data_IF_590431711469
#
_entry.id   IF_590431711469
#
_cell.length_a   1.000
_cell.length_b   1.000
_cell.length_c   1.000
_cell.angle_alpha   90.00
_cell.angle_beta   90.00
_cell.angle_gamma   90.00
#
_symmetry.space_group_name_H-M   'P 1'
#
loop_
_entity.id
_entity.type
_entity.pdbx_description
1 polymer ?
#
# COMPACT_ATOMS: atom_id res chain seq x y z
N UNK A 1 -10.67 -10.32 -34.57
CA UNK A 1 -10.92 -9.74 -33.62
C UNK A 1 -11.43 -10.08 -32.36
N UNK A 2 -12.45 -11.41 -32.01
CA UNK A 2 -12.32 -11.93 -31.13
C UNK A 2 -11.16 -12.44 -30.55
N UNK A 3 -10.20 -12.63 -30.56
CA UNK A 3 -8.58 -13.19 -29.87
C UNK A 3 -8.31 -12.23 -29.41
N UNK A 4 -8.11 -11.28 -29.65
CA UNK A 4 -7.47 -9.24 -29.78
C UNK A 4 -8.79 -8.81 -28.40
N UNK A 5 -9.80 -9.23 -28.22
CA UNK A 5 -10.47 -8.69 -27.18
C UNK A 5 -10.53 -9.67 -26.12
N UNK A 6 -10.35 -10.67 -26.37
CA UNK A 6 -10.18 -11.83 -25.08
C UNK A 6 -9.08 -11.89 -24.65
N UNK A 7 -7.35 -11.21 -25.29
CA UNK A 7 -6.16 -11.18 -24.69
C UNK A 7 -6.17 -10.11 -24.02
N UNK A 8 -7.10 -8.62 -24.36
CA UNK A 8 -7.06 -7.53 -23.15
C UNK A 8 -8.18 -7.81 -22.36
N UNK A 9 -9.11 -8.35 -22.16
CA UNK A 9 -9.74 -8.62 -20.93
C UNK A 9 -8.85 -9.44 -20.25
N UNK A 10 -8.19 -10.60 -20.44
CA UNK A 10 -7.48 -11.03 -19.80
C UNK A 10 -6.02 -10.49 -19.28
N UNK A 11 -5.73 -9.32 -19.99
CA UNK A 11 -4.49 -9.00 -19.35
C UNK A 11 -4.74 -7.85 -18.87
N UNK A 12 -6.18 -7.01 -18.74
CA UNK A 12 -6.89 -6.25 -17.13
C UNK A 12 -7.10 -6.80 -16.44
N UNK A 13 -7.60 -8.56 -16.20
CA UNK A 13 -7.90 -8.67 -15.32
C UNK A 13 -6.49 -9.46 -14.49
N UNK A 14 -5.34 -9.40 -15.07
CA UNK A 14 -3.97 -9.77 -14.60
C UNK A 14 -3.62 -8.27 -13.94
N UNK A 15 -3.50 -7.32 -14.44
CA UNK A 15 -3.28 -6.10 -14.46
C UNK A 15 -4.07 -5.58 -12.77
N UNK A 16 -4.92 -5.93 -12.77
CA UNK A 16 -6.37 -5.38 -11.46
C UNK A 16 -5.61 -6.14 -10.53
N UNK A 17 -5.43 -7.81 -10.76
CA UNK A 17 -4.91 -8.86 -9.60
C UNK A 17 -3.78 -8.12 -9.24
N UNK A 18 -2.77 -7.71 -10.21
CA UNK A 18 -1.38 -7.51 -9.58
C UNK A 18 -1.20 -6.05 -9.20
N UNK A 19 -2.71 -4.98 -9.56
CA UNK A 19 -2.11 -3.65 -8.64
C UNK A 19 -3.38 -4.24 -7.03
N UNK A 20 -4.13 -5.17 -7.09
CA UNK A 20 -4.54 -5.59 -5.67
C UNK A 20 -4.04 -5.65 -4.34
N UNK A 21 -2.55 -5.74 -4.32
CA UNK A 21 -1.64 -5.46 -3.06
C UNK A 21 -1.23 -3.96 -3.32
N UNK A 22 -1.40 -3.92 -4.17
CA UNK A 22 -0.24 -1.91 -4.30
C UNK A 22 -1.62 -0.99 -3.97
N UNK A 23 -2.95 -1.29 -4.02
CA UNK A 23 -4.07 -0.74 -3.66
C UNK A 23 -4.11 -0.60 -2.04
N UNK A 24 -4.39 -1.59 -1.71
CA UNK A 24 -3.95 -2.08 -0.38
C UNK A 24 -3.37 -2.11 0.55
N UNK A 25 -1.80 -1.78 -0.02
CA UNK A 25 -0.73 -1.21 0.83
C UNK A 25 -1.26 0.46 0.69
N UNK A 26 -1.28 0.99 -0.27
CA UNK A 26 -1.42 2.50 -0.04
C UNK A 26 -2.69 2.78 0.93
N UNK A 27 -4.08 2.02 0.03
CA UNK A 27 -4.91 2.33 1.44
C UNK A 27 -4.69 2.31 3.15
N UNK A 28 -4.06 1.29 3.14
CA UNK A 28 -3.71 1.12 4.65
C UNK A 28 -2.00 2.06 5.19
N UNK A 29 -1.08 2.56 4.72
CA UNK A 29 -0.41 3.58 5.09
C UNK A 29 -1.09 4.71 5.15
N UNK A 30 -2.23 5.34 4.45
CA UNK A 30 -2.56 6.67 4.76
C UNK A 30 -4.04 6.46 5.90
N UNK A 31 -4.42 4.82 6.58
CA UNK A 31 -4.88 4.79 7.28
C UNK A 31 -4.61 5.69 8.87
N UNK A 32 -5.29 5.97 9.97
CA UNK A 32 -4.96 6.14 11.42
C UNK A 32 -4.63 4.90 12.19
N UNK A 33 -3.50 4.55 12.96
CA UNK A 33 -3.82 3.17 13.58
C UNK A 33 -4.70 2.77 14.56
N UNK A 34 -5.69 3.29 14.55
CA UNK A 34 -7.05 2.88 14.97
C UNK A 34 -8.13 2.72 14.14
N UNK A 35 -7.79 2.82 12.87
CA UNK A 35 -8.88 2.22 11.30
C UNK A 35 -7.92 0.94 11.00
N UNK A 36 -6.81 0.37 11.66
CA UNK A 36 -6.06 -0.83 10.81
C UNK A 36 -6.28 -1.89 11.25
N UNK A 37 -6.78 -2.51 10.30
CA UNK A 37 -7.42 -4.01 11.09
C UNK A 37 -7.40 -5.04 9.89
N UNK A 38 -8.31 -6.10 9.89
CA UNK A 38 -8.77 -7.17 9.31
C UNK A 38 -9.30 -6.87 8.37
N UNK A 39 -10.43 -7.03 8.81
CA UNK A 39 -11.83 -6.61 8.32
C UNK A 39 -11.65 -5.36 7.33
N UNK A 40 -10.54 -4.38 7.93
CA UNK A 40 -10.95 -3.10 7.29
C UNK A 40 -10.02 -2.99 6.10
N UNK A 41 -9.15 -3.83 5.87
CA UNK A 41 -7.85 -3.43 5.40
C UNK A 41 -8.26 -3.19 3.67
N UNK A 42 -9.34 -3.56 3.12
CA UNK A 42 -10.04 -3.60 1.50
C UNK A 42 -11.08 -2.27 1.74
N UNK A 43 -11.18 -1.57 2.66
CA UNK A 43 -11.84 0.18 2.84
C UNK A 43 -10.63 1.10 2.49
N UNK A 44 -11.09 1.62 1.49
CA UNK A 44 -10.67 3.31 1.55
C UNK A 44 -10.43 3.83 3.20
N UNK A 45 -9.30 4.45 3.37
CA UNK A 45 -9.34 5.00 4.53
C UNK A 45 -10.41 6.59 4.99
N UNK A 46 -11.56 6.09 6.11
CA UNK A 46 -12.32 7.33 6.17
C UNK A 46 -11.63 8.72 6.82
N UNK A 47 -10.42 8.71 7.14
CA UNK A 47 -9.89 9.85 7.54
C UNK A 47 -8.29 9.85 7.22
N UNK A 48 -7.70 9.94 6.18
CA UNK A 48 -6.44 9.79 5.45
C UNK A 48 -5.63 10.88 6.65
N UNK A 49 -4.57 10.09 7.16
CA UNK A 49 -3.36 10.69 8.27
C UNK A 49 -2.20 10.29 7.63
N UNK A 50 -1.23 10.83 8.28
CA UNK A 50 0.33 10.95 8.06
C UNK A 50 0.78 10.84 9.16
N UNK A 51 -0.12 10.76 10.47
CA UNK A 51 0.30 10.07 11.72
C UNK A 51 1.51 8.66 12.08
N UNK A 52 0.55 7.98 10.94
CA UNK A 52 1.81 6.74 10.85
C UNK A 52 2.85 6.68 10.01
N UNK A 53 3.19 8.02 8.98
CA UNK A 53 4.42 7.64 8.67
C UNK A 53 5.54 8.68 9.67
N UNK A 54 4.86 9.61 10.31
CA UNK A 54 5.53 10.81 11.22
C UNK A 54 6.62 10.02 12.43
N UNK A 55 4.99 8.63 12.89
CA UNK A 55 5.97 8.12 13.88
C UNK A 55 6.70 7.12 13.22
N UNK A 56 6.34 6.23 11.83
CA UNK A 56 7.55 5.23 11.56
C UNK A 56 8.90 6.02 11.38
N UNK A 57 8.79 6.79 10.75
CA UNK A 57 10.23 8.17 10.88
C UNK A 57 10.79 8.26 12.03
N UNK A 58 10.19 8.78 12.80
CA UNK A 58 11.24 8.77 14.30
C UNK A 58 11.62 7.90 15.02
N UNK A 59 10.73 6.44 14.65
CA UNK A 59 11.17 5.58 15.30
C UNK A 59 12.38 4.72 14.01
N UNK A 60 12.38 5.05 12.74
CA UNK A 60 13.35 4.58 12.17
C UNK A 60 14.81 5.26 11.35
N UNK A 61 14.22 6.44 11.88
CA UNK A 61 15.43 7.71 11.54
C UNK A 61 16.63 7.32 12.50
N UNK A 62 17.05 6.79 13.49
CA UNK A 62 17.88 6.71 14.39
C UNK A 62 18.63 5.54 13.78
N UNK A 63 17.89 4.16 13.83
CA UNK A 63 18.28 3.28 12.53
C UNK A 63 18.70 3.17 11.74
N UNK A 64 18.38 4.18 10.85
CA UNK A 64 18.62 4.41 9.48
C UNK A 64 20.02 4.91 9.11
N UNK A 65 20.49 6.12 9.95
CA UNK A 65 21.66 6.83 10.36
C UNK A 65 22.57 5.67 10.62
N UNK A 66 22.21 5.16 11.81
CA UNK A 66 23.40 3.78 11.81
C UNK A 66 23.57 2.64 10.39
N UNK A 67 22.86 2.53 9.68
CA UNK A 67 23.14 1.58 8.67
C UNK A 67 23.98 2.79 7.83
N UNK A 68 23.88 4.05 7.71
CA UNK A 68 24.95 4.93 6.82
C UNK A 68 26.17 5.25 7.49
N UNK A 69 25.71 4.71 9.10
CA UNK A 69 27.09 5.18 9.47
C UNK A 69 28.28 4.19 9.57
N UNK A 70 27.30 3.39 9.64
CA UNK A 70 28.47 1.18 9.87
C UNK A 70 28.37 0.59 8.17
N UNK A 71 28.60 1.68 6.89
CA UNK A 71 28.96 1.53 6.08
C UNK A 71 30.37 2.23 5.44
#
# INVERSE_FOLDING_TARGET
MIKKIVTYILLVVFALFFLMPIYVLLATSLKPLREVGLEKMWFLPKEPSLDGFAKAFNRLAPNLRNSFILE
#
